data_IF_387302361771
#
_entry.id   IF_387302361771
#
_cell.length_a   1.000
_cell.length_b   1.000
_cell.length_c   1.000
_cell.angle_alpha   90.00
_cell.angle_beta   90.00
_cell.angle_gamma   90.00
#
_symmetry.space_group_name_H-M   'P 1'
#
loop_
_entity.id
_entity.type
_entity.pdbx_description
1 polymer ?
#
# COMPACT_ATOMS: atom_id res chain seq x y z
N UNK A 1 -4.05 20.80 7.93
CA UNK A 1 -5.38 20.45 7.85
C UNK A 1 -5.50 20.42 6.09
N UNK A 2 -4.36 21.35 5.29
CA UNK A 2 -4.64 21.03 3.74
C UNK A 2 -4.56 19.07 3.21
N UNK A 3 -3.96 19.11 3.96
CA UNK A 3 -3.62 17.19 3.05
C UNK A 3 -4.61 16.61 3.94
N UNK A 4 -5.53 16.70 4.67
CA UNK A 4 -7.04 15.81 4.99
C UNK A 4 -7.71 15.99 3.83
N UNK A 5 -7.65 17.17 3.25
CA UNK A 5 -8.59 17.63 2.47
C UNK A 5 -8.06 17.07 1.17
N UNK A 6 -7.04 16.96 0.52
CA UNK A 6 -6.05 16.47 -0.68
C UNK A 6 -6.36 14.95 0.17
N UNK A 7 -6.14 14.36 0.55
CA UNK A 7 -6.50 12.75 0.74
C UNK A 7 -7.95 12.40 0.56
N UNK A 8 -8.73 13.05 1.14
CA UNK A 8 -10.04 12.91 0.89
C UNK A 8 -10.59 13.37 -0.23
N UNK A 9 -9.87 13.77 -1.56
CA UNK A 9 -10.31 13.96 -2.44
C UNK A 9 -9.86 12.67 -3.84
N UNK A 10 -8.63 12.92 -3.53
CA UNK A 10 -7.23 11.30 -4.08
C UNK A 10 -8.05 10.49 -3.84
N UNK A 11 -8.70 10.29 -2.34
CA UNK A 11 -9.12 8.58 -1.75
C UNK A 11 -10.38 8.44 -2.59
N UNK A 12 -11.38 9.16 -3.01
CA UNK A 12 -12.51 8.99 -3.92
C UNK A 12 -12.03 8.73 -5.05
N UNK A 13 -11.53 8.75 -5.93
CA UNK A 13 -10.82 8.62 -7.07
C UNK A 13 -10.33 7.65 -7.47
N UNK A 14 -10.98 6.58 -7.72
CA UNK A 14 -10.24 5.40 -8.45
C UNK A 14 -9.33 5.25 -9.10
N UNK A 15 -9.25 6.01 -10.39
CA UNK A 15 -8.27 6.30 -11.53
C UNK A 15 -6.72 6.53 -10.74
N UNK A 16 -7.19 7.70 -9.77
CA UNK A 16 -5.71 8.11 -9.26
C UNK A 16 -5.58 7.56 -8.28
N UNK A 17 -6.06 6.24 -7.40
CA UNK A 17 -5.98 5.43 -6.67
C UNK A 17 -5.17 4.32 -7.63
N UNK A 18 -6.04 3.82 -8.61
CA UNK A 18 -5.24 2.60 -9.71
C UNK A 18 -4.21 3.08 -9.67
N UNK A 19 -3.65 4.33 -10.63
CA UNK A 19 -2.64 5.13 -11.15
C UNK A 19 -1.13 4.96 -9.70
N UNK A 20 -1.43 5.17 -8.75
CA UNK A 20 -1.23 4.97 -7.36
C UNK A 20 -0.27 4.14 -7.38
N UNK A 21 -0.99 2.34 -7.30
CA UNK A 21 -1.40 1.53 -6.97
C UNK A 21 0.34 0.81 -7.84
N UNK A 22 -0.50 1.44 -10.02
CA UNK A 22 0.63 1.01 -10.41
C UNK A 22 2.30 1.19 -10.48
N UNK A 23 2.21 2.10 -9.70
CA UNK A 23 3.54 3.11 -9.51
C UNK A 23 4.66 2.53 -8.24
N UNK A 24 3.97 1.37 -7.35
CA UNK A 24 4.64 0.31 -6.58
C UNK A 24 5.51 -0.38 -7.39
N UNK A 25 5.04 -0.55 -8.90
CA UNK A 25 5.69 -1.95 -9.79
C UNK A 25 7.09 -0.95 -10.53
N UNK A 26 7.20 0.41 -10.59
CA UNK A 26 7.77 1.24 -11.03
C UNK A 26 9.84 0.54 -11.25
N UNK A 27 10.15 0.66 -12.02
CA UNK A 27 11.64 0.01 -11.95
C UNK A 27 12.46 1.76 -11.42
N UNK A 28 12.01 2.40 -11.39
CA UNK A 28 12.50 3.74 -10.39
C UNK A 28 12.00 3.99 -9.19
N UNK A 29 12.99 3.43 -8.36
CA UNK A 29 12.90 3.53 -6.60
C UNK A 29 12.33 4.69 -6.01
N UNK A 30 12.75 6.24 -6.47
CA UNK A 30 11.88 7.04 -6.18
C UNK A 30 10.46 7.13 -6.63
N UNK A 31 9.73 6.58 -7.27
CA UNK A 31 9.04 6.39 -8.08
C UNK A 31 7.76 5.49 -6.76
N UNK A 32 8.43 4.51 -6.81
CA UNK A 32 8.01 3.22 -6.18
C UNK A 32 7.66 3.92 -4.58
N UNK A 33 8.99 5.18 -3.29
CA UNK A 33 9.14 5.70 -2.56
C UNK A 33 7.88 6.68 -2.57
N UNK A 34 7.59 6.98 -3.51
CA UNK A 34 6.36 8.47 -3.05
C UNK A 34 5.64 7.88 -3.68
N UNK A 35 4.93 6.60 -4.36
CA UNK A 35 3.64 6.32 -4.51
C UNK A 35 3.81 5.27 -3.21
N UNK A 36 4.15 4.73 -2.34
CA UNK A 36 3.63 4.27 -1.22
C UNK A 36 3.70 5.47 0.24
N UNK A 37 4.57 6.56 0.12
CA UNK A 37 4.11 7.39 1.04
C UNK A 37 2.95 8.01 0.75
N UNK A 38 2.07 8.17 -0.47
CA UNK A 38 0.74 8.66 -0.90
C UNK A 38 -0.23 7.10 -0.16
N UNK A 39 -0.13 6.35 -0.97
CA UNK A 39 -0.65 5.36 -0.38
C UNK A 39 -0.71 5.01 1.02
N UNK A 40 0.43 5.14 1.89
CA UNK A 40 0.18 5.15 3.08
C UNK A 40 -0.66 6.30 3.58
N UNK A 41 -0.43 7.13 3.19
CA UNK A 41 -0.78 8.78 3.58
C UNK A 41 -2.79 8.35 3.48
N UNK A 42 -2.90 7.72 2.18
CA UNK A 42 -4.55 7.35 1.67
C UNK A 42 -5.02 6.74 3.15
N UNK A 43 -4.51 5.41 3.17
CA UNK A 43 -4.65 4.42 3.91
C UNK A 43 -5.37 4.88 5.62
N UNK A 44 -4.90 5.78 5.80
CA UNK A 44 -5.04 6.49 7.11
C UNK A 44 -6.58 6.52 7.29
N UNK A 45 -7.22 6.31 5.99
CA UNK A 45 -9.27 6.08 6.12
C UNK A 45 -9.38 5.03 5.50
N UNK A 46 -10.10 4.62 6.88
CA UNK A 46 -10.99 2.49 6.34
C UNK A 46 -11.33 3.25 5.32
N UNK A 47 -12.20 3.67 4.93
CA UNK A 47 -13.04 3.59 3.69
C UNK A 47 -12.11 3.57 2.77
N UNK A 48 -11.15 4.41 2.87
CA UNK A 48 -10.13 4.57 1.63
C UNK A 48 -9.16 3.20 1.30
N UNK A 49 -8.93 2.72 2.42
CA UNK A 49 -8.05 1.23 2.79
C UNK A 49 -8.67 -0.11 2.17
N UNK A 50 -10.18 0.04 2.14
CA UNK A 50 -10.81 -0.71 2.27
C UNK A 50 -11.27 -0.63 -0.16
N UNK A 51 -10.95 0.31 -0.06
CA UNK A 51 -10.82 0.79 -1.82
C UNK A 51 -9.83 0.30 -2.53
N UNK A 52 -8.79 0.46 -1.80
CA UNK A 52 -7.19 0.06 -1.69
C UNK A 52 -7.16 -1.27 -1.72
N UNK A 53 -8.16 -2.07 -1.35
CA UNK A 53 -8.07 -3.91 -1.22
C UNK A 53 -8.73 -4.17 -2.20
N UNK A 54 -10.00 -3.72 -2.84
CA UNK A 54 -10.96 -4.09 -3.82
C UNK A 54 -9.95 -3.59 -5.31
N UNK A 55 -8.92 -2.68 -5.09
CA UNK A 55 -8.29 -2.31 -6.38
C UNK A 55 -6.90 -2.83 -6.60
N UNK A 56 -6.57 -4.41 -5.26
CA UNK A 56 -5.76 -5.39 -5.72
C UNK A 56 -4.57 -4.86 -5.30
N UNK A 57 -4.24 -4.03 -4.30
CA UNK A 57 -2.85 -3.42 -4.09
C UNK A 57 -2.13 -4.72 -3.24
N UNK A 58 -2.88 -5.71 -2.76
CA UNK A 58 -2.13 -6.58 -2.08
C UNK A 58 -1.11 -7.86 -3.18
N UNK A 59 -1.57 -7.48 -4.35
CA UNK A 59 -0.82 -7.96 -5.14
C UNK A 59 0.50 -7.39 -6.06
N UNK A 60 0.69 -6.22 -6.14
CA UNK A 60 1.82 -5.55 -6.44
C UNK A 60 2.91 -5.37 -4.99
N UNK A 61 2.45 -5.18 -3.93
CA UNK A 61 3.11 -4.99 -2.94
C UNK A 61 3.70 -6.71 -2.51
N UNK A 62 2.57 -7.64 -2.65
CA UNK A 62 3.52 -9.42 -2.95
C UNK A 62 4.64 -9.33 -3.86
N UNK A 63 4.34 -8.82 -5.10
CA UNK A 63 5.53 -8.95 -6.28
C UNK A 63 6.66 -7.92 -5.55
N UNK A 64 6.37 -7.15 -4.90
CA UNK A 64 7.68 -6.02 -4.75
C UNK A 64 8.43 -7.00 -3.80
N UNK A 65 7.44 -7.10 -2.69
CA UNK A 65 8.09 -7.92 -1.32
C UNK A 65 8.79 -9.11 -1.88
N UNK A 66 8.71 -9.91 -3.15
CA UNK A 66 9.34 -11.06 -3.45
C UNK A 66 10.76 -11.09 -4.22
N UNK A 67 10.49 -9.39 -4.74
CA UNK A 67 11.95 -9.12 -5.74
C UNK A 67 12.88 -8.80 -4.39
N UNK A 68 14.28 -9.20 -5.26
CA UNK A 68 15.56 -9.31 -3.74
C UNK A 68 15.90 -8.22 -3.45
N UNK A 69 15.40 -6.74 -3.89
CA UNK A 69 15.68 -5.33 -3.93
C UNK A 69 15.44 -4.69 -2.51
N UNK A 70 16.44 -4.21 -2.10
CA UNK A 70 16.69 -3.75 -0.44
C UNK A 70 15.58 -2.46 0.00
N UNK A 71 15.71 -1.68 -1.39
CA UNK A 71 15.73 -0.30 -0.97
C UNK A 71 13.58 0.01 -1.17
N UNK A 72 13.48 -0.83 -2.16
CA UNK A 72 11.57 -0.37 -1.93
C UNK A 72 10.80 -1.42 -0.80
N UNK A 73 11.48 -1.92 -0.21
CA UNK A 73 11.03 -3.20 0.77
C UNK A 73 10.75 -2.12 2.19
N UNK A 74 11.21 -0.91 2.37
CA UNK A 74 11.19 -0.46 3.40
C UNK A 74 9.77 0.55 3.24
N UNK A 75 9.55 1.03 2.19
CA UNK A 75 8.35 1.69 1.42
C UNK A 75 7.37 0.99 1.39
N UNK A 76 7.46 -0.38 0.87
CA UNK A 76 6.04 -1.22 0.80
C UNK A 76 5.48 -1.51 2.68
N UNK A 77 6.83 -1.97 3.06
CA UNK A 77 6.42 -2.28 4.28
C UNK A 77 5.52 -1.15 5.36
N UNK A 78 6.50 0.17 4.81
CA UNK A 78 4.90 1.33 5.56
C UNK A 78 3.67 1.03 4.79
N UNK A 79 3.31 0.68 3.80
CA UNK A 79 1.89 0.34 3.20
C UNK A 79 1.34 -0.61 4.06
N UNK A 80 2.01 -1.52 4.08
CA UNK A 80 1.58 -2.57 4.87
C UNK A 80 1.07 -2.73 6.02
N UNK A 81 2.13 -1.71 6.77
CA UNK A 81 1.90 -1.43 8.25
C UNK A 81 1.05 -0.62 8.44
N UNK A 82 0.79 0.71 7.91
CA UNK A 82 0.00 1.26 7.55
C UNK A 82 -1.67 0.58 7.94
N UNK A 83 -2.17 0.13 6.33
CA UNK A 83 -3.29 -0.32 6.56
C UNK A 83 -3.48 -1.77 7.43
N UNK A 84 -2.38 -2.17 7.96
CA UNK A 84 -2.96 -3.09 9.16
C UNK A 84 -3.10 -2.65 10.74
N UNK A 85 -2.76 -1.27 10.69
CA UNK A 85 -3.18 -0.07 12.14
C UNK A 85 -4.81 0.20 11.24
N UNK A 86 -5.40 0.27 10.74
CA UNK A 86 -6.20 1.27 10.00
C UNK A 86 -7.66 0.80 10.49
N UNK A 87 -7.61 -0.59 10.49
CA UNK A 87 -9.04 -0.91 11.26
C UNK A 87 -8.68 -2.39 11.04
N UNK A 88 -9.69 -3.27 12.17
CA UNK A 88 -9.58 -4.79 12.16
C UNK A 88 -10.32 -5.39 10.48
N UNK A 89 -11.56 -4.72 10.22
CA UNK A 89 -11.74 -5.03 8.66
C UNK A 89 -10.74 -5.06 7.88
N UNK A 90 -9.95 -3.92 7.69
CA UNK A 90 -8.96 -3.58 6.59
C UNK A 90 -8.12 -5.02 7.29
N UNK A 91 -7.59 -5.11 8.51
CA UNK A 91 -6.52 -5.84 8.78
C UNK A 91 -6.86 -7.60 8.40
N UNK A 92 -7.75 -7.96 8.45
CA UNK A 92 -8.71 -9.29 8.41
C UNK A 92 -8.59 -9.53 6.74
N UNK A 93 -9.06 -8.65 6.65
CA UNK A 93 -9.09 -8.63 4.77
C UNK A 93 -7.50 -8.69 4.00
N UNK A 94 -6.23 -7.76 4.60
CA UNK A 94 -5.63 -7.70 3.82
C UNK A 94 -4.52 -8.69 4.52
N UNK A 95 -4.27 -9.39 5.74
CA UNK A 95 -3.51 -9.96 6.11
C UNK A 95 -3.90 -11.66 6.00
N UNK A 96 -3.96 -11.89 4.61
CA UNK A 96 -4.19 -13.31 4.19
C UNK A 96 -3.00 -13.56 4.70
N UNK A 97 -3.22 -15.40 4.66
CA UNK A 97 -2.24 -16.55 4.89
C UNK A 97 -1.13 -16.06 4.22
N UNK A 98 -1.24 -16.20 2.74
CA UNK A 98 0.06 -15.22 1.46
C UNK A 98 0.37 -14.08 1.78
N UNK A 99 0.00 -13.33 2.09
CA UNK A 99 0.40 -12.25 2.63
C UNK A 99 1.67 -12.27 3.81
N UNK A 100 0.73 -12.99 4.90
CA UNK A 100 1.76 -13.07 6.01
C UNK A 100 3.08 -14.21 5.48
N UNK A 101 3.14 -14.79 4.84
CA UNK A 101 4.31 -16.06 4.23
C UNK A 101 5.37 -14.96 3.87
N UNK A 102 4.81 -13.86 2.89
CA UNK A 102 5.59 -13.44 2.08
C UNK A 102 6.66 -12.25 2.96
N UNK A 103 5.54 -11.29 3.53
CA UNK A 103 6.22 -10.76 4.74
C UNK A 103 7.35 -11.64 5.73
N UNK A 104 6.83 -12.53 6.06
CA UNK A 104 7.61 -13.42 7.44
C UNK A 104 8.74 -13.72 6.35
N UNK A 105 8.91 -13.73 5.25
CA UNK A 105 10.31 -14.26 4.11
C UNK A 105 11.11 -12.89 4.11
N UNK A 106 10.59 -12.24 3.46
CA UNK A 106 10.84 -10.47 3.17
C UNK A 106 12.06 -10.06 4.59
N UNK A 107 11.80 -10.09 6.08
CA UNK A 107 12.10 -9.90 7.35
C UNK A 107 13.59 -11.07 7.57
N UNK A 108 13.91 -11.63 7.09
CA UNK A 108 14.98 -13.04 7.38
C UNK A 108 15.96 -12.91 6.05
#
# INVERSE_FOLDING_TARGET
>A
MQDQGNRAVIGKDENAVRQLISMISSDNCHVVEQACSALSALAFDAYVALQLIKADIMRPIGAVLKSMGQEELISVLQVVVKMAFTSDTVAEKMLNKDVLRIVMISLV
#
